data_IF_358516259963
#
_entry.id   IF_358516259963
#
_cell.length_a   1.000
_cell.length_b   1.000
_cell.length_c   1.000
_cell.angle_alpha   90.00
_cell.angle_beta   90.00
_cell.angle_gamma   90.00
#
_symmetry.space_group_name_H-M   'P 1'
#
loop_
_entity.id
_entity.type
_entity.pdbx_description
1 polymer ?
#
# COMPACT_ATOMS: atom_id res chain seq x y z
N UNK A 1 21.66 14.71 45.61
CA UNK A 1 20.87 15.10 44.47
C UNK A 1 21.09 13.98 43.25
N UNK A 2 20.82 12.54 43.04
CA UNK A 2 20.79 11.54 42.45
C UNK A 2 19.91 11.76 40.77
N UNK A 3 20.63 11.97 40.08
CA UNK A 3 19.47 11.56 38.63
C UNK A 3 19.50 10.36 38.23
N UNK A 4 18.38 9.70 38.43
CA UNK A 4 17.47 8.90 37.67
C UNK A 4 17.82 8.45 35.91
N UNK A 5 18.75 7.79 35.40
CA UNK A 5 19.15 7.36 34.27
C UNK A 5 17.52 6.63 33.71
N UNK A 6 16.35 6.83 32.97
CA UNK A 6 15.30 6.31 32.87
C UNK A 6 16.26 5.76 30.99
N UNK A 7 16.26 4.30 31.38
CA UNK A 7 16.87 3.32 29.94
C UNK A 7 15.52 3.21 29.70
N UNK A 8 15.45 4.02 27.94
CA UNK A 8 14.80 3.80 27.05
C UNK A 8 15.33 2.41 26.38
N UNK A 9 14.05 1.12 26.72
CA UNK A 9 14.24 0.50 26.19
C UNK A 9 13.39 0.22 24.97
N UNK A 10 13.96 0.36 23.49
CA UNK A 10 13.62 0.02 22.70
C UNK A 10 12.85 -1.48 22.56
N UNK A 11 11.85 -1.58 22.71
CA UNK A 11 10.91 -3.11 22.55
C UNK A 11 11.32 -3.52 21.04
N UNK A 12 12.54 -3.85 20.52
CA UNK A 12 12.89 -5.40 19.45
C UNK A 12 11.60 -6.41 19.58
N UNK A 13 10.48 -5.71 19.05
CA UNK A 13 9.32 -6.44 18.76
C UNK A 13 10.19 -8.26 18.55
N UNK A 14 9.20 -8.82 18.61
CA UNK A 14 9.75 -10.58 18.66
C UNK A 14 9.37 -10.71 16.84
N UNK A 15 10.51 -10.86 16.89
CA UNK A 15 10.37 -11.24 14.77
C UNK A 15 9.78 -13.10 15.37
N UNK A 16 8.47 -13.12 15.30
CA UNK A 16 8.30 -14.05 14.80
C UNK A 16 7.83 -14.79 13.82
N UNK A 17 9.23 -15.19 13.57
CA UNK A 17 9.22 -16.08 11.84
C UNK A 17 8.22 -16.94 11.87
N UNK A 18 7.38 -16.52 10.99
CA UNK A 18 6.08 -17.41 10.78
C UNK A 18 6.47 -18.31 9.95
N UNK A 19 6.04 -18.98 10.33
CA UNK A 19 5.51 -20.52 10.10
C UNK A 19 4.45 -21.18 8.80
N UNK A 20 5.24 -20.33 7.76
CA UNK A 20 4.64 -20.01 6.67
C UNK A 20 4.75 -21.46 5.95
N UNK A 21 4.39 -22.45 5.46
CA UNK A 21 5.13 -23.67 4.92
C UNK A 21 5.25 -23.11 3.72
N UNK A 22 6.44 -22.59 2.86
CA UNK A 22 6.82 -22.13 1.77
C UNK A 22 7.59 -23.36 1.12
N UNK A 23 7.61 -23.14 -0.48
CA UNK A 23 8.45 -24.30 -1.29
C UNK A 23 9.90 -24.11 -1.04
N UNK A 24 10.55 -23.24 -0.40
CA UNK A 24 11.94 -22.81 -0.12
C UNK A 24 12.48 -23.68 0.73
N UNK A 25 13.77 -23.95 0.58
CA UNK A 25 14.78 -24.48 1.66
C UNK A 25 14.98 -23.63 2.35
N UNK A 26 14.62 -22.26 2.64
CA UNK A 26 15.36 -21.84 3.61
C UNK A 26 14.21 -21.07 3.96
N UNK A 27 13.81 -20.99 5.35
CA UNK A 27 12.55 -19.64 6.00
C UNK A 27 12.60 -18.59 5.76
N UNK A 28 11.51 -17.66 5.19
CA UNK A 28 11.24 -16.38 5.43
C UNK A 28 12.14 -15.73 6.65
N UNK A 29 12.37 -14.66 6.95
CA UNK A 29 13.18 -13.94 8.03
C UNK A 29 12.18 -12.87 8.53
N UNK A 30 11.45 -12.39 7.38
CA UNK A 30 10.13 -11.36 7.62
C UNK A 30 8.84 -11.92 7.91
N UNK A 31 8.19 -11.68 8.77
CA UNK A 31 6.46 -11.97 9.18
C UNK A 31 5.97 -11.43 7.99
N UNK A 32 5.03 -11.96 7.75
CA UNK A 32 3.62 -11.05 6.79
C UNK A 32 3.25 -9.54 7.98
N UNK A 33 3.40 -8.68 7.24
CA UNK A 33 2.99 -7.51 8.09
C UNK A 33 1.58 -7.55 8.31
N UNK A 34 1.48 -7.41 10.02
CA UNK A 34 0.03 -7.82 10.40
C UNK A 34 -0.86 -6.10 9.82
N UNK A 35 -0.27 -5.01 9.47
CA UNK A 35 -1.05 -4.06 9.22
C UNK A 35 -1.67 -4.17 7.83
N UNK A 36 -1.22 -4.46 6.89
CA UNK A 36 -2.38 -5.43 5.51
C UNK A 36 -3.22 -6.29 5.58
N UNK A 37 -3.39 -6.73 7.18
CA UNK A 37 -4.09 -7.41 7.42
C UNK A 37 -6.09 -6.49 7.41
N UNK A 38 -5.51 -5.39 7.68
CA UNK A 38 -6.86 -4.49 7.82
C UNK A 38 -7.39 -4.12 6.95
N UNK A 39 -8.73 -3.51 6.54
CA UNK A 39 -10.11 -3.12 4.99
C UNK A 39 -8.22 -1.74 4.68
N UNK A 40 -8.19 -1.57 3.79
CA UNK A 40 -8.19 -0.20 3.19
C UNK A 40 -9.12 0.85 3.40
N UNK A 41 -8.56 2.09 4.18
CA UNK A 41 -9.84 3.08 4.18
C UNK A 41 -9.37 3.98 3.97
N UNK A 42 -10.07 4.85 3.04
CA UNK A 42 -9.64 6.49 2.96
C UNK A 42 -10.40 7.24 3.19
N UNK A 43 -10.81 8.61 4.09
CA UNK A 43 -11.65 9.43 4.14
C UNK A 43 -12.03 10.27 2.86
N UNK A 44 -13.32 10.38 2.53
CA UNK A 44 -13.88 11.51 1.80
C UNK A 44 -13.82 12.91 2.24
N UNK A 45 -12.99 13.71 1.46
CA UNK A 45 -12.63 15.15 1.71
C UNK A 45 -13.12 15.83 0.45
N UNK A 46 -13.16 17.13 0.79
CA UNK A 46 -13.61 17.99 0.01
C UNK A 46 -12.32 18.79 -0.20
N UNK A 47 -11.22 18.22 -1.43
CA UNK A 47 -9.92 19.13 -1.76
C UNK A 47 -10.11 20.70 -2.26
N UNK A 48 -9.93 21.49 -1.42
CA UNK A 48 -10.08 22.92 -1.80
C UNK A 48 -8.52 23.46 -1.96
N UNK A 49 -8.03 22.70 -1.85
CA UNK A 49 -6.15 23.35 -2.32
C UNK A 49 -5.26 23.36 -3.38
N UNK A 50 -4.22 23.84 -3.56
CA UNK A 50 -3.78 23.90 -5.34
C UNK A 50 -3.70 22.69 -6.01
N UNK A 51 -3.92 21.79 -5.21
CA UNK A 51 -3.64 20.26 -6.09
C UNK A 51 -3.47 19.52 -4.60
N UNK A 52 -3.68 17.84 -5.24
CA UNK A 52 -4.79 17.39 -6.28
C UNK A 52 -6.05 17.84 -6.31
N UNK A 53 -6.67 18.07 -6.88
CA UNK A 53 -8.41 18.36 -6.82
C UNK A 53 -9.28 16.47 -6.57
N UNK A 54 -10.32 16.80 -6.42
CA UNK A 54 -11.71 15.20 -6.59
C UNK A 54 -12.04 15.29 -7.80
N UNK A 55 -11.55 13.86 -8.25
CA UNK A 55 -11.77 13.11 -9.00
C UNK A 55 -13.29 13.13 -9.65
N UNK A 56 -13.58 13.20 -11.00
CA UNK A 56 -14.70 13.37 -11.30
C UNK A 56 -15.39 11.73 -11.54
N UNK A 57 -17.09 11.35 -11.61
CA UNK A 57 -17.11 10.43 -11.29
C UNK A 57 -16.68 9.19 -12.38
N UNK A 58 -16.37 9.68 -13.58
CA UNK A 58 -15.81 9.06 -14.70
C UNK A 58 -14.66 8.66 -14.50
N UNK A 59 -13.69 9.33 -13.88
CA UNK A 59 -12.52 9.33 -13.58
C UNK A 59 -12.28 8.42 -12.81
N UNK A 60 -12.58 8.35 -12.02
CA UNK A 60 -12.95 7.14 -10.72
C UNK A 60 -13.35 5.78 -10.85
N UNK A 61 -14.61 5.90 -11.94
CA UNK A 61 -15.22 4.77 -12.45
C UNK A 61 -13.76 3.83 -13.37
N UNK A 62 -13.31 4.60 -14.35
CA UNK A 62 -11.99 4.58 -14.95
C UNK A 62 -10.83 3.44 -14.57
N UNK A 63 -10.52 4.17 -13.22
CA UNK A 63 -9.61 3.45 -12.49
C UNK A 63 -9.90 2.09 -12.10
N UNK A 64 -11.08 1.57 -11.87
CA UNK A 64 -11.72 0.37 -11.96
C UNK A 64 -11.81 -0.64 -12.78
N UNK A 65 -10.86 -0.25 -14.26
CA UNK A 65 -11.22 -1.43 -15.35
C UNK A 65 -10.12 -2.29 -15.83
N UNK A 66 -10.11 -3.49 -15.89
CA UNK A 66 -9.32 -4.26 -15.87
C UNK A 66 -8.19 -3.74 -16.94
N UNK A 67 -7.18 -4.11 -16.35
CA UNK A 67 -5.67 -3.89 -16.83
C UNK A 67 -5.97 -4.64 -18.40
N UNK A 68 -5.37 -4.05 -19.16
CA UNK A 68 -4.96 -4.26 -20.90
C UNK A 68 -3.48 -4.27 -21.15
N UNK A 69 -2.87 -5.20 -22.17
CA UNK A 69 -1.73 -4.83 -22.33
C UNK A 69 -1.04 -3.77 -22.81
N UNK A 70 -0.50 -3.35 -22.76
CA UNK A 70 -0.02 -1.86 -23.32
C UNK A 70 0.37 -2.11 -24.68
N UNK A 71 0.69 -3.14 -25.56
CA UNK A 71 1.06 -2.81 -26.77
C UNK A 71 -0.27 -3.41 -27.88
N UNK A 72 -1.46 -3.94 -27.17
CA UNK A 72 -2.77 -3.71 -27.63
C UNK A 72 -3.26 -2.66 -28.74
N UNK A 73 -3.99 -2.65 -29.86
CA UNK A 73 -4.92 -1.64 -30.60
C UNK A 73 -5.36 -0.50 -29.77
N UNK A 74 -6.20 -1.47 -28.99
CA UNK A 74 -6.86 -0.75 -27.85
C UNK A 74 -5.94 0.35 -27.22
N UNK A 75 -5.09 -0.30 -26.74
CA UNK A 75 -3.97 0.72 -25.98
C UNK A 75 -3.95 2.14 -27.13
N UNK A 76 -3.49 1.77 -28.22
CA UNK A 76 -3.04 2.71 -28.96
C UNK A 76 -4.17 3.86 -29.43
N UNK A 77 -4.81 3.40 -29.43
CA UNK A 77 -6.07 3.82 -30.12
C UNK A 77 -6.31 5.18 -28.71
N UNK A 78 -6.40 4.58 -27.82
CA UNK A 78 -6.25 5.41 -26.27
C UNK A 78 -5.67 6.70 -26.35
N UNK A 79 -4.32 6.16 -26.78
CA UNK A 79 -2.96 7.22 -26.43
C UNK A 79 -3.18 8.06 -27.85
N UNK A 80 -3.91 7.60 -28.95
CA UNK A 80 -4.29 8.48 -30.02
C UNK A 80 -5.68 9.52 -29.42
N UNK A 81 -6.89 9.27 -28.72
CA UNK A 81 -7.40 9.85 -28.50
C UNK A 81 -7.33 11.12 -27.50
N UNK A 82 -6.28 11.20 -26.86
CA UNK A 82 -5.81 12.03 -25.52
C UNK A 82 -5.12 13.50 -26.27
#
# INVERSE_FOLDING_TARGET
MLRALTSVRVALGSQAAGWVRTMASDPLLVAPPEVLLKPLSVPDRLLLGPGPSNLAPRILAAGGLQIISHMHKEMYQIMDEI
#
